data_IF_355770777400
#
_entry.id   IF_355770777400
#
_cell.length_a   1.000
_cell.length_b   1.000
_cell.length_c   1.000
_cell.angle_alpha   90.00
_cell.angle_beta   90.00
_cell.angle_gamma   90.00
#
_symmetry.space_group_name_H-M   'P 1'
#
loop_
_entity.id
_entity.type
_entity.pdbx_description
1 polymer ?
#
# COMPACT_ATOMS: atom_id res chain seq x y z
N UNK A 1 -17.90 -4.33 -43.49
CA UNK A 1 -16.99 -3.55 -43.71
C UNK A 1 -16.81 -2.31 -42.39
N UNK A 2 -17.80 -3.10 -41.62
CA UNK A 2 -18.04 -2.21 -40.07
C UNK A 2 -17.13 -2.67 -38.81
N UNK A 3 -17.33 -3.83 -38.92
CA UNK A 3 -16.90 -4.61 -37.96
C UNK A 3 -15.41 -4.42 -37.19
N UNK A 4 -14.71 -4.29 -38.80
CA UNK A 4 -13.20 -4.00 -38.55
C UNK A 4 -13.08 -3.00 -37.60
N UNK A 5 -13.69 -1.36 -37.62
CA UNK A 5 -13.54 -0.38 -37.35
C UNK A 5 -13.97 -0.41 -35.62
N UNK A 6 -15.09 -1.05 -35.58
CA UNK A 6 -15.33 -1.08 -34.47
C UNK A 6 -14.50 -1.91 -33.46
N UNK A 7 -13.57 -2.88 -33.53
CA UNK A 7 -12.68 -3.61 -33.41
C UNK A 7 -11.37 -2.80 -33.13
N UNK A 8 -10.73 -1.97 -34.26
CA UNK A 8 -9.49 -1.16 -33.89
C UNK A 8 -10.01 -0.61 -33.11
N UNK A 9 -11.17 0.01 -32.68
CA UNK A 9 -11.39 1.60 -31.84
C UNK A 9 -11.76 0.97 -30.32
N UNK A 10 -12.11 -0.29 -30.13
CA UNK A 10 -12.40 -0.87 -28.95
C UNK A 10 -11.14 -1.57 -28.28
N UNK A 11 -10.22 -2.03 -28.62
CA UNK A 11 -8.93 -2.27 -28.44
C UNK A 11 -7.52 -1.57 -28.67
N UNK A 12 -7.89 0.03 -29.05
CA UNK A 12 -7.44 1.29 -28.27
C UNK A 12 -7.67 1.58 -27.12
N UNK A 13 -8.88 1.92 -26.97
CA UNK A 13 -9.49 2.49 -25.47
C UNK A 13 -9.07 1.90 -24.80
N UNK A 14 -9.13 0.33 -24.94
CA UNK A 14 -8.78 -0.58 -23.65
C UNK A 14 -7.06 -1.13 -23.37
N UNK A 15 -6.32 -0.47 -24.53
CA UNK A 15 -5.02 -0.50 -24.30
C UNK A 15 -4.44 1.14 -23.75
N UNK A 16 -5.45 2.54 -24.10
CA UNK A 16 -5.29 3.44 -22.94
C UNK A 16 -5.53 3.68 -21.90
N UNK A 17 -6.80 3.06 -21.22
CA UNK A 17 -7.04 2.49 -20.23
C UNK A 17 -6.41 1.56 -19.78
N UNK A 18 -5.57 0.59 -19.96
CA UNK A 18 -4.81 -0.35 -19.12
C UNK A 18 -3.33 0.14 -18.96
N UNK A 19 -3.17 1.24 -19.50
CA UNK A 19 -1.90 2.10 -19.78
C UNK A 19 -1.71 3.22 -18.16
N UNK A 20 -3.10 3.86 -18.42
CA UNK A 20 -3.59 4.61 -17.35
C UNK A 20 -3.31 3.96 -16.44
N UNK A 21 -4.15 2.67 -15.85
CA UNK A 21 -4.65 1.90 -14.87
C UNK A 21 -2.60 1.06 -14.55
N UNK A 22 -2.19 0.74 -15.27
CA UNK A 22 -0.91 0.48 -14.84
C UNK A 22 -0.19 1.66 -14.49
N UNK A 23 -0.15 2.83 -14.53
CA UNK A 23 0.91 3.77 -14.25
C UNK A 23 0.17 4.39 -12.83
N UNK A 24 -1.35 4.40 -12.96
CA UNK A 24 -1.68 4.60 -11.09
C UNK A 24 -1.56 3.59 -10.29
N UNK A 25 -1.57 2.26 -10.65
CA UNK A 25 -0.98 1.20 -9.77
C UNK A 25 0.55 0.91 -9.04
N UNK A 26 1.27 1.73 -10.32
CA UNK A 26 2.96 1.45 -10.09
C UNK A 26 3.30 3.14 -9.09
N UNK A 27 2.52 3.75 -9.72
CA UNK A 27 2.73 5.35 -8.35
C UNK A 27 2.30 4.59 -7.20
N UNK A 28 1.27 4.20 -6.92
CA UNK A 28 0.81 4.03 -5.68
C UNK A 28 0.96 3.24 -5.50
N UNK A 29 1.13 2.20 -5.53
CA UNK A 29 2.50 0.90 -5.36
C UNK A 29 4.15 1.47 -4.50
N UNK A 30 4.34 2.62 -5.35
CA UNK A 30 5.74 2.13 -4.60
C UNK A 30 5.77 3.61 -3.78
N UNK A 31 5.03 4.37 -3.80
CA UNK A 31 4.47 5.38 -2.40
C UNK A 31 4.14 4.86 -1.30
N UNK A 32 3.39 3.61 -1.53
CA UNK A 32 2.96 2.64 -0.26
C UNK A 32 3.99 1.68 -0.02
N UNK A 33 4.73 0.88 -0.69
CA UNK A 33 5.75 0.45 -0.58
C UNK A 33 6.88 1.19 0.41
N UNK A 34 7.39 2.38 -0.04
CA UNK A 34 8.28 3.18 0.85
C UNK A 34 7.84 3.75 1.82
N UNK A 35 6.67 4.09 1.92
CA UNK A 35 6.09 4.33 3.39
C UNK A 35 6.64 3.10 4.41
N UNK A 36 5.84 2.35 4.04
CA UNK A 36 5.67 0.84 4.66
C UNK A 36 7.17 0.79 5.35
N UNK A 37 8.29 0.41 4.89
CA UNK A 37 10.06 0.64 4.66
C UNK A 37 10.16 1.37 5.93
N UNK A 38 10.19 2.28 5.73
CA UNK A 38 10.51 3.45 6.11
C UNK A 38 9.67 3.59 7.82
N UNK A 39 8.56 3.15 7.82
CA UNK A 39 7.69 2.90 8.81
C UNK A 39 7.91 1.65 9.45
N UNK A 40 8.52 0.81 9.28
CA UNK A 40 8.97 -1.01 9.63
C UNK A 40 10.34 -0.33 10.45
N UNK A 41 11.21 0.45 9.78
CA UNK A 41 12.71 0.86 9.96
C UNK A 41 12.53 1.37 11.47
N UNK A 42 11.21 2.69 11.17
CA UNK A 42 11.30 3.14 12.72
C UNK A 42 10.81 2.49 13.70
N UNK A 43 9.62 1.86 13.46
CA UNK A 43 9.32 0.66 14.59
C UNK A 43 10.53 -0.19 15.38
N UNK A 44 10.91 -0.85 14.46
CA UNK A 44 12.31 -1.56 14.82
C UNK A 44 13.46 -0.95 15.67
N UNK A 45 13.69 0.57 14.92
CA UNK A 45 14.71 1.16 16.07
C UNK A 45 14.13 1.51 16.99
N UNK A 46 12.93 1.79 17.20
CA UNK A 46 12.13 2.11 18.33
C UNK A 46 11.85 1.20 19.35
N UNK A 47 11.79 -0.40 19.18
CA UNK A 47 11.58 -0.94 19.85
C UNK A 47 12.80 -1.83 20.48
N UNK A 48 14.00 -1.53 20.03
CA UNK A 48 15.48 -1.19 20.41
C UNK A 48 15.90 -0.60 21.36
N UNK A 49 15.38 0.58 21.85
CA UNK A 49 16.13 1.90 22.18
C UNK A 49 15.32 1.34 23.68
N UNK A 50 16.21 2.00 24.52
CA UNK A 50 16.37 2.24 26.27
C UNK A 50 15.56 3.98 25.99
N UNK A 51 14.30 3.41 26.90
CA UNK A 51 13.42 4.55 27.13
C UNK A 51 13.67 5.60 28.27
N UNK A 52 13.38 6.90 27.60
CA UNK A 52 13.39 7.82 28.99
C UNK A 52 11.97 8.32 29.10
N UNK A 53 11.71 9.00 30.17
CA UNK A 53 9.89 9.81 30.48
C UNK A 53 9.88 10.86 29.20
N UNK A 54 10.39 11.50 29.09
CA UNK A 54 10.28 12.32 28.07
C UNK A 54 10.34 12.12 26.73
N UNK A 55 10.78 10.89 26.26
CA UNK A 55 10.46 9.86 24.86
C UNK A 55 8.88 9.88 24.81
N UNK A 56 8.44 9.24 26.25
CA UNK A 56 7.36 8.59 26.49
C UNK A 56 6.21 9.15 25.33
N UNK A 57 6.00 10.57 25.54
CA UNK A 57 4.48 11.48 25.00
C UNK A 57 5.29 11.51 23.53
N UNK A 58 6.29 11.55 23.14
CA UNK A 58 7.04 11.63 21.78
C UNK A 58 6.60 9.95 21.13
N UNK A 59 6.59 9.21 21.84
CA UNK A 59 6.51 8.12 20.99
C UNK A 59 5.10 7.35 21.18
N UNK A 60 3.73 8.24 21.99
CA UNK A 60 2.58 8.07 21.79
C UNK A 60 2.27 8.50 20.88
N UNK A 61 2.81 10.26 20.27
CA UNK A 61 2.44 10.97 19.51
C UNK A 61 2.75 10.45 18.33
N UNK A 62 3.77 9.39 17.80
CA UNK A 62 4.40 9.38 17.16
C UNK A 62 3.39 8.06 16.32
N UNK A 63 3.05 7.27 17.20
CA UNK A 63 2.36 6.03 17.18
C UNK A 63 1.06 6.45 16.76
N UNK A 64 0.40 7.39 17.58
CA UNK A 64 -0.85 7.75 17.14
C UNK A 64 -0.72 8.57 15.60
N UNK A 65 0.34 8.82 14.99
CA UNK A 65 0.44 9.39 13.34
C UNK A 65 0.34 8.11 12.75
N UNK A 66 1.36 7.15 12.85
CA UNK A 66 1.26 5.96 12.48
C UNK A 66 0.19 5.05 11.91
N UNK A 67 -0.83 5.48 13.02
CA UNK A 67 -2.12 4.93 12.85
C UNK A 67 -3.51 5.31 12.46
N UNK A 68 -3.16 7.09 11.95
CA UNK A 68 -4.12 7.64 11.11
C UNK A 68 -3.14 7.39 9.92
N UNK A 69 -1.91 7.57 9.51
CA UNK A 69 -1.36 6.92 8.19
C UNK A 69 -1.75 5.79 7.47
N UNK A 70 -1.68 5.02 8.52
CA UNK A 70 -2.08 3.24 8.14
C UNK A 70 -3.53 3.35 7.69
N UNK A 71 -4.49 4.09 8.45
CA UNK A 71 -6.32 4.78 7.77
C UNK A 71 -6.21 5.36 6.23
N UNK A 72 -5.23 6.10 5.61
CA UNK A 72 -4.99 6.81 4.55
C UNK A 72 -4.42 5.54 4.02
N UNK A 73 -3.42 4.78 4.19
CA UNK A 73 -2.56 3.80 3.64
C UNK A 73 -3.41 3.09 2.92
N UNK A 74 -4.32 2.77 4.23
CA UNK A 74 -5.72 1.82 3.31
C UNK A 74 -6.28 1.97 1.94
N UNK A 75 -6.49 2.81 2.27
CA UNK A 75 -7.55 3.49 0.92
C UNK A 75 -6.21 3.73 -0.27
N UNK A 76 -5.21 4.03 -0.05
CA UNK A 76 -3.91 3.83 -0.69
C UNK A 76 -4.00 2.33 -1.49
N UNK A 77 -4.04 1.36 -0.62
CA UNK A 77 -4.22 0.36 -0.98
C UNK A 77 -5.01 -0.63 -1.63
N UNK A 78 -6.60 -0.38 -1.15
CA UNK A 78 -7.67 -0.53 -2.16
C UNK A 78 -7.84 -0.09 -3.48
N UNK A 79 -7.55 1.28 -3.67
CA UNK A 79 -6.98 1.71 -4.86
C UNK A 79 -6.42 0.66 -5.83
N UNK A 80 -4.98 0.60 -5.51
CA UNK A 80 -4.13 -0.55 -5.78
C UNK A 80 -4.96 -1.57 -5.86
N UNK A 81 -5.51 -2.24 -5.47
CA UNK A 81 -6.33 -3.44 -5.28
C UNK A 81 -7.26 -3.46 -6.75
N UNK A 82 -7.98 -2.45 -6.66
CA UNK A 82 -8.97 -2.14 -7.65
C UNK A 82 -8.39 -2.04 -8.92
N UNK A 83 -7.40 -0.92 -9.30
CA UNK A 83 -6.57 -1.02 -10.33
C UNK A 83 -5.68 -1.51 -10.95
N UNK A 84 -5.67 -3.29 -9.85
CA UNK A 84 -5.02 -4.72 -10.64
C UNK A 84 -6.03 -5.01 -10.88
N UNK A 85 -7.20 -5.56 -9.93
CA UNK A 85 -8.21 -5.81 -10.76
C UNK A 85 -8.80 -5.95 -12.41
N UNK A 86 -9.16 -4.16 -11.97
CA UNK A 86 -9.58 -3.66 -13.71
C UNK A 86 -8.53 -3.90 -14.88
N UNK A 87 -6.98 -3.96 -14.43
CA UNK A 87 -5.72 -4.68 -15.11
C UNK A 87 -5.79 -5.78 -15.79
N UNK A 88 -6.26 -6.49 -14.95
CA UNK A 88 -6.33 -8.25 -15.64
C UNK A 88 -7.53 -8.47 -16.06
N UNK A 89 -8.54 -7.53 -16.33
CA UNK A 89 -9.61 -7.48 -17.22
C UNK A 89 -9.28 -7.10 -18.41
N UNK A 90 -8.55 -6.60 -18.57
CA UNK A 90 -7.81 -5.53 -19.93
C UNK A 90 -6.57 -6.36 -20.59
N UNK A 91 -5.48 -6.98 -19.73
CA UNK A 91 -4.27 -7.01 -19.97
C UNK A 91 -4.10 -9.01 -19.69
N UNK A 92 -4.09 -10.09 -20.45
CA UNK A 92 -4.41 -11.40 -20.06
C UNK A 92 -2.78 -11.76 -19.56
N UNK A 93 -2.68 -12.45 -19.14
CA UNK A 93 -1.13 -12.76 -17.98
C UNK A 93 -0.55 -11.52 -17.01
N UNK A 94 -1.42 -10.45 -17.17
CA UNK A 94 -1.11 -9.82 -15.51
C UNK A 94 -1.56 -9.96 -14.06
N UNK A 95 -2.37 -10.91 -13.78
CA UNK A 95 -2.95 -11.92 -13.00
C UNK A 95 -1.27 -11.94 -11.69
N UNK A 96 -0.53 -12.34 -12.04
CA UNK A 96 0.31 -13.07 -11.19
C UNK A 96 0.91 -12.12 -10.66
N UNK A 97 1.89 -11.04 -11.31
CA UNK A 97 3.05 -10.33 -10.86
C UNK A 97 1.69 -9.05 -9.88
N UNK A 98 0.47 -8.68 -10.80
CA UNK A 98 0.01 -8.08 -9.54
C UNK A 98 -0.55 -8.17 -8.48
N UNK A 99 -1.01 -9.51 -8.36
CA UNK A 99 -1.28 -10.61 -6.85
C UNK A 99 0.07 -10.72 -6.23
N UNK A 100 1.25 -10.86 -6.59
CA UNK A 100 2.53 -11.09 -5.90
C UNK A 100 2.80 -9.72 -5.16
N UNK A 101 2.50 -8.79 -5.81
CA UNK A 101 2.90 -7.37 -5.66
C UNK A 101 1.93 -6.94 -4.30
N UNK A 102 0.39 -7.09 -4.55
CA UNK A 102 -1.03 -6.86 -3.90
C UNK A 102 -0.56 -8.02 -2.64
N UNK A 103 -0.19 -8.74 -2.68
CA UNK A 103 0.89 -9.79 -1.53
C UNK A 103 1.42 -9.16 -0.52
N UNK A 104 2.74 -8.78 -1.20
CA UNK A 104 3.78 -7.86 -0.27
C UNK A 104 3.27 -6.67 0.07
N UNK A 105 2.37 -5.94 -0.12
CA UNK A 105 1.90 -4.33 0.24
C UNK A 105 0.62 -4.70 1.25
N UNK A 106 -0.15 -6.17 1.17
CA UNK A 106 -1.08 -6.35 2.13
C UNK A 106 -0.49 -6.58 3.55
N UNK A 107 0.87 -7.91 3.24
CA UNK A 107 1.51 -7.94 4.46
C UNK A 107 2.78 -7.16 5.45
N UNK A 108 2.95 -6.05 4.39
CA UNK A 108 3.60 -4.78 4.99
C UNK A 108 2.71 -4.12 5.96
N UNK A 109 1.41 -3.67 4.87
CA UNK A 109 0.36 -2.66 6.08
C UNK A 109 0.17 -4.05 7.09
N UNK A 110 -0.35 -4.92 7.06
CA UNK A 110 -0.65 -5.91 8.50
C UNK A 110 0.46 -5.82 9.41
N UNK A 111 1.77 -5.48 9.10
CA UNK A 111 2.80 -5.71 10.02
C UNK A 111 2.64 -4.74 10.64
N UNK A 112 3.18 -3.49 9.87
CA UNK A 112 3.20 -1.87 10.29
C UNK A 112 2.39 -1.82 11.42
N UNK A 113 0.91 -2.02 11.02
CA UNK A 113 -0.45 -2.13 11.67
C UNK A 113 0.03 -2.68 13.14
N UNK A 114 0.44 -4.04 13.17
CA UNK A 114 0.10 -4.89 13.97
C UNK A 114 1.35 -4.47 15.25
N UNK A 115 2.55 -3.98 14.55
CA UNK A 115 3.82 -3.52 15.33
C UNK A 115 3.26 -2.34 16.06
N UNK A 116 2.86 -1.43 15.50
CA UNK A 116 2.06 -0.12 15.86
C UNK A 116 1.61 -0.41 17.32
N UNK A 117 0.28 -1.40 17.05
CA UNK A 117 -0.72 -1.81 18.03
C UNK A 117 0.02 -2.05 19.51
N UNK A 118 0.70 -3.05 19.09
CA UNK A 118 2.04 -3.88 19.92
C UNK A 118 2.91 -2.42 20.63
N UNK A 119 3.32 -1.75 19.77
CA UNK A 119 3.92 -1.11 20.72
C UNK A 119 3.07 0.58 21.13
N UNK A 120 2.00 0.32 20.61
CA UNK A 120 1.09 1.21 21.91
C UNK A 120 0.36 0.79 23.19
N UNK A 121 0.45 -0.44 23.38
CA UNK A 121 0.17 -1.25 23.74
C UNK A 121 0.98 -1.33 25.18
N UNK A 122 2.69 -1.48 24.78
CA UNK A 122 3.73 -1.47 25.53
C UNK A 122 3.70 0.05 25.69
N UNK A 123 3.61 0.94 25.59
CA UNK A 123 3.88 2.25 25.76
C UNK A 123 2.79 2.40 27.33
N UNK A 124 1.45 2.05 26.77
CA UNK A 124 0.23 1.98 27.75
C UNK A 124 0.38 0.86 29.38
N UNK A 125 1.02 0.14 29.54
CA UNK A 125 1.56 -0.87 30.24
C UNK A 125 3.38 -0.74 30.99
N UNK A 126 3.85 0.36 30.36
CA UNK A 126 5.45 0.83 30.94
C UNK A 126 5.25 2.34 32.13
#
# INVERSE_FOLDING_TARGET
YNDLGAQVTEGKQDLEQALQLSCKFNEVSHSLSKWLEVTEAELVHKSTSERTLSDLDTEVAWAKNVLRELERKKVDLNNVTESSAALQALVDRSEIPLEEKLCVLNAGWSRVRTWTEDWCNTLLVS
#
